data_IF_167231111416
#
_entry.id   IF_167231111416
#
_cell.length_a   1.000
_cell.length_b   1.000
_cell.length_c   1.000
_cell.angle_alpha   90.00
_cell.angle_beta   90.00
_cell.angle_gamma   90.00
#
_symmetry.space_group_name_H-M   'P 1'
#
loop_
_entity.id
_entity.type
_entity.pdbx_description
1 polymer ?
#
# COMPACT_ATOMS: atom_id res chain seq x y z
N UNK A 1 12.96 -0.29 30.70
CA UNK A 1 13.48 -1.81 31.40
C UNK A 1 12.57 -2.40 30.34
N UNK A 2 11.22 -2.17 29.52
CA UNK A 2 10.82 -2.99 28.79
C UNK A 2 12.03 -3.75 27.35
N UNK A 3 12.59 -3.36 26.87
CA UNK A 3 12.99 -3.12 25.52
C UNK A 3 14.86 -4.29 26.60
N UNK A 4 14.66 -3.97 28.25
CA UNK A 4 15.39 -4.99 28.28
C UNK A 4 15.53 -6.50 27.93
N UNK A 5 13.93 -6.62 28.15
CA UNK A 5 12.98 -7.98 27.85
C UNK A 5 12.64 -8.53 26.73
N UNK A 6 12.42 -7.36 26.20
CA UNK A 6 11.45 -7.45 24.57
C UNK A 6 12.11 -6.99 23.32
N UNK A 7 12.31 -7.43 22.18
CA UNK A 7 12.87 -7.04 21.05
C UNK A 7 12.35 -5.41 20.58
N UNK A 8 12.78 -4.26 19.87
CA UNK A 8 12.90 -3.55 19.84
C UNK A 8 11.83 -2.64 19.33
N UNK A 9 11.24 -3.87 18.19
CA UNK A 9 9.72 -3.25 17.65
C UNK A 9 8.85 -4.05 18.08
N UNK A 10 8.61 -4.70 19.72
CA UNK A 10 7.19 -4.63 20.16
C UNK A 10 7.50 -3.22 21.72
N UNK A 11 8.18 -2.48 21.43
CA UNK A 11 8.25 -1.24 22.07
C UNK A 11 6.45 -0.37 21.80
N UNK A 12 5.64 -1.03 20.77
CA UNK A 12 4.19 -0.41 20.42
C UNK A 12 3.17 -0.77 21.40
N UNK A 13 4.01 -2.07 21.79
CA UNK A 13 2.99 -2.97 22.37
C UNK A 13 2.80 -2.55 24.12
N UNK A 14 3.94 -1.73 24.45
CA UNK A 14 3.70 -0.91 25.95
C UNK A 14 2.43 -0.20 26.05
N UNK A 15 2.13 0.30 25.19
CA UNK A 15 0.95 1.20 24.94
C UNK A 15 0.29 0.57 24.47
N UNK A 16 -0.35 0.00 23.32
CA UNK A 16 -1.33 -0.10 22.71
C UNK A 16 -2.03 -1.51 23.43
N UNK A 17 -1.82 -2.35 24.41
CA UNK A 17 -2.10 -4.14 24.36
C UNK A 17 -3.16 -3.57 25.43
N UNK A 18 -3.00 -2.79 26.11
CA UNK A 18 -4.29 -2.44 27.05
C UNK A 18 -5.59 -2.56 25.96
N UNK A 19 -5.85 -1.81 25.25
CA UNK A 19 -6.48 -1.51 24.51
C UNK A 19 -7.18 -2.04 23.48
N UNK A 20 -6.03 -3.37 22.37
CA UNK A 20 -6.42 -3.81 21.44
C UNK A 20 -7.45 -5.27 21.60
N UNK A 21 -7.60 -5.16 22.84
CA UNK A 21 -9.07 -6.14 22.98
C UNK A 21 -10.19 -5.68 22.93
N UNK A 22 -10.41 -4.40 23.11
CA UNK A 22 -11.55 -3.65 22.82
C UNK A 22 -12.15 -3.75 21.27
N UNK A 23 -11.29 -4.01 20.44
CA UNK A 23 -11.34 -4.36 18.87
C UNK A 23 -11.74 -5.86 18.46
N UNK A 24 -13.23 -6.06 18.90
CA UNK A 24 -13.14 -7.45 18.48
C UNK A 24 -13.76 -8.07 17.22
N UNK A 25 -13.95 -6.79 16.15
CA UNK A 25 -14.25 -7.44 14.75
C UNK A 25 -13.46 -6.40 14.03
N UNK A 26 -12.68 -6.61 13.23
CA UNK A 26 -12.05 -5.27 12.14
C UNK A 26 -12.76 -4.85 11.30
N UNK A 27 -14.03 -5.12 11.06
CA UNK A 27 -14.89 -4.30 10.48
C UNK A 27 -15.67 -3.42 11.05
N UNK A 28 -15.95 -3.40 12.08
CA UNK A 28 -16.45 -2.70 13.39
C UNK A 28 -15.73 -1.64 14.89
N UNK A 29 -14.43 -1.03 13.80
CA UNK A 29 -14.01 -0.40 14.53
C UNK A 29 -14.36 0.65 15.65
N UNK A 30 -15.45 0.69 14.95
CA UNK A 30 -15.94 2.38 16.30
C UNK A 30 -16.85 1.35 17.65
N UNK A 31 -17.25 0.16 17.24
CA UNK A 31 -17.50 -0.36 18.81
C UNK A 31 -16.80 -0.58 19.86
N UNK A 32 -15.46 -0.13 19.37
CA UNK A 32 -14.62 -0.57 20.38
C UNK A 32 -14.85 0.55 21.97
N UNK A 33 -15.53 1.53 21.64
CA UNK A 33 -15.87 2.68 22.25
C UNK A 33 -14.57 3.79 22.47
N UNK A 34 -13.93 3.51 21.97
CA UNK A 34 -12.42 4.74 21.34
C UNK A 34 -13.04 5.66 20.51
N UNK A 35 -13.85 6.07 20.19
CA UNK A 35 -14.05 7.04 19.02
C UNK A 35 -13.49 8.15 18.92
N UNK A 36 -13.75 8.77 20.02
CA UNK A 36 -13.03 10.02 20.57
C UNK A 36 -11.48 9.99 20.06
N UNK A 37 -10.76 9.05 20.31
CA UNK A 37 -9.40 9.15 19.75
C UNK A 37 -9.02 8.93 18.27
N UNK A 38 -10.13 8.96 17.20
CA UNK A 38 -9.98 9.75 16.11
C UNK A 38 -9.59 11.20 16.06
N UNK A 39 -9.99 12.34 16.81
CA UNK A 39 -9.70 13.34 16.82
C UNK A 39 -8.35 13.61 17.81
N UNK A 40 -7.57 12.82 17.98
CA UNK A 40 -6.16 12.80 18.83
C UNK A 40 -5.42 12.27 18.00
N UNK A 41 -4.13 12.85 17.86
CA UNK A 41 -2.89 13.07 17.12
C UNK A 41 -1.90 11.79 17.56
N UNK A 42 -1.70 11.18 17.31
CA UNK A 42 -1.20 9.59 18.02
C UNK A 42 0.03 10.05 18.63
N UNK A 43 0.90 11.07 18.27
CA UNK A 43 1.66 11.38 19.38
C UNK A 43 1.50 12.51 19.94
N UNK A 44 0.59 13.13 20.20
CA UNK A 44 -0.40 13.39 21.45
C UNK A 44 -1.21 12.58 22.29
N UNK A 45 -1.60 11.12 21.97
CA UNK A 45 -2.25 10.51 23.01
C UNK A 45 -0.88 9.77 23.69
N UNK A 46 0.06 9.77 22.86
CA UNK A 46 0.99 8.82 23.32
C UNK A 46 2.24 10.04 24.85
N UNK A 47 2.05 10.94 24.45
CA UNK A 47 2.26 12.08 25.09
C UNK A 47 1.69 11.78 26.10
N UNK A 48 0.25 11.78 26.54
CA UNK A 48 -1.00 11.42 27.49
C UNK A 48 -0.32 10.25 27.88
N UNK A 49 0.14 9.37 27.57
CA UNK A 49 0.55 7.70 28.04
C UNK A 49 1.49 8.21 28.60
N UNK A 50 2.49 9.14 29.07
CA UNK A 50 3.94 9.38 29.70
C UNK A 50 4.83 8.36 28.56
N UNK A 51 4.61 8.98 27.09
CA UNK A 51 5.74 7.91 26.06
C UNK A 51 6.89 8.78 26.23
N UNK A 52 7.89 8.32 26.77
CA UNK A 52 9.63 8.85 26.51
C UNK A 52 9.75 9.84 24.51
N UNK A 53 10.17 10.63 24.35
CA UNK A 53 10.18 11.47 23.47
C UNK A 53 11.13 10.50 22.27
N UNK A 54 11.25 9.25 22.43
CA UNK A 54 12.27 8.27 21.89
C UNK A 54 11.11 7.59 21.40
N UNK A 55 10.17 6.73 21.95
CA UNK A 55 9.31 6.33 22.00
C UNK A 55 7.53 6.71 20.90
N UNK A 56 8.26 8.22 21.52
CA UNK A 56 6.95 9.09 20.53
C UNK A 56 7.17 8.94 18.73
N UNK A 57 8.88 9.13 19.03
CA UNK A 57 9.14 9.52 17.71
C UNK A 57 9.62 7.61 16.70
N UNK A 58 9.39 6.56 17.38
CA UNK A 58 9.84 5.60 16.73
C UNK A 58 7.95 5.02 16.09
N UNK A 59 6.97 5.39 17.34
CA UNK A 59 5.48 4.77 17.34
C UNK A 59 4.45 5.68 16.43
N UNK A 60 5.13 7.02 16.72
CA UNK A 60 3.76 8.10 16.65
C UNK A 60 2.94 8.00 14.79
N UNK A 61 4.34 7.91 14.06
CA UNK A 61 4.66 8.46 12.58
C UNK A 61 3.90 10.13 12.86
N UNK A 62 3.44 10.56 11.81
CA UNK A 62 3.80 12.18 11.17
C UNK A 62 2.13 12.64 11.10
N UNK A 63 1.15 12.67 12.23
CA UNK A 63 -0.28 13.89 11.47
C UNK A 63 -0.64 12.50 11.90
N UNK A 64 -0.66 11.40 12.68
CA UNK A 64 -1.82 10.39 12.37
C UNK A 64 -3.32 10.06 13.65
N UNK A 65 -4.39 9.56 12.94
CA UNK A 65 -5.38 9.57 14.34
C UNK A 65 -4.90 8.44 14.93
N UNK A 66 -5.17 8.47 16.48
CA UNK A 66 -4.28 7.85 17.14
C UNK A 66 -5.71 6.24 17.40
N UNK A 67 -6.87 6.55 16.90
CA UNK A 67 -7.75 5.42 16.92
C UNK A 67 -7.47 4.30 15.57
N UNK A 68 -6.89 5.02 14.29
CA UNK A 68 -6.22 4.62 13.04
C UNK A 68 -4.87 3.55 14.12
N UNK A 69 -4.33 3.68 14.06
CA UNK A 69 -2.62 3.22 14.88
C UNK A 69 -3.55 1.94 15.57
N UNK A 70 -3.97 2.47 16.51
CA UNK A 70 -4.68 1.07 17.38
C UNK A 70 -5.67 -0.09 16.86
N UNK A 71 -6.47 0.26 16.14
CA UNK A 71 -7.17 -0.23 15.32
C UNK A 71 -6.07 -1.43 14.47
N UNK A 72 -5.33 -0.58 13.59
CA UNK A 72 -4.78 -0.99 12.89
C UNK A 72 -3.53 -2.48 13.35
N UNK A 73 -2.94 -2.01 14.98
CA UNK A 73 -2.44 -2.43 15.94
C UNK A 73 -3.69 -3.98 16.10
N UNK A 74 -4.75 -3.73 16.53
CA UNK A 74 -5.49 -4.80 16.63
C UNK A 74 -5.99 -5.72 15.48
N UNK A 75 -6.04 -5.31 14.62
CA UNK A 75 -6.01 -6.08 12.98
C UNK A 75 -4.47 -6.89 12.96
N UNK A 76 -3.41 -6.91 13.09
CA UNK A 76 -2.36 -7.19 13.50
C UNK A 76 -2.70 -8.90 14.26
N UNK A 77 -3.02 -7.95 15.27
CA UNK A 77 -3.43 -9.04 16.59
C UNK A 77 -4.77 -9.93 16.31
N UNK A 78 -5.54 -9.21 15.84
CA UNK A 78 -6.93 -10.49 14.92
C UNK A 78 -6.16 -11.62 14.43
N UNK A 79 -5.67 -11.08 13.28
CA UNK A 79 -4.94 -12.01 11.69
C UNK A 79 -3.86 -12.57 12.33
N UNK A 80 -3.48 -12.51 13.51
CA UNK A 80 -2.21 -13.07 13.67
C UNK A 80 -0.95 -12.65 13.13
N UNK A 81 -1.21 -11.70 12.67
CA UNK A 81 0.04 -11.19 11.91
C UNK A 81 1.17 -10.62 12.80
N UNK A 82 2.65 -11.20 12.35
CA UNK A 82 3.80 -10.34 13.23
C UNK A 82 3.87 -8.70 13.16
N UNK A 83 4.19 -8.06 14.13
CA UNK A 83 4.36 -6.72 14.55
C UNK A 83 5.77 -6.59 13.02
N UNK A 84 6.61 -7.43 13.43
CA UNK A 84 7.82 -7.67 12.56
C UNK A 84 8.08 -9.20 11.87
N UNK A 85 7.11 -9.25 11.00
CA UNK A 85 8.43 -10.68 9.68
C UNK A 85 9.78 -10.67 9.54
N UNK A 86 10.50 -11.68 10.28
CA UNK A 86 11.81 -11.80 10.42
C UNK A 86 12.49 -12.49 8.83
N UNK A 87 11.07 -13.20 8.22
CA UNK A 87 11.60 -13.53 6.77
C UNK A 87 10.53 -12.91 6.18
N UNK A 88 11.08 -12.16 4.71
CA UNK A 88 10.33 -11.78 3.56
C UNK A 88 10.77 -12.81 2.11
N UNK A 89 9.38 -13.22 1.66
CA UNK A 89 9.74 -14.04 0.45
C UNK A 89 8.67 -13.55 -0.99
N UNK A 90 9.91 -13.74 -2.18
CA UNK A 90 9.16 -13.68 -3.27
C UNK A 90 8.86 -14.49 -4.52
N UNK A 91 7.52 -14.69 -5.55
CA UNK A 91 8.25 -15.53 -6.19
C UNK A 91 9.70 -15.56 -7.41
N UNK A 92 9.90 -16.92 -7.06
CA UNK A 92 10.67 -17.24 -8.75
C UNK A 92 10.43 -16.27 -9.61
N UNK A 93 11.07 -15.71 -10.50
CA UNK A 93 10.63 -15.20 -11.74
C UNK A 93 10.02 -14.26 -11.84
N UNK A 94 9.44 -13.16 -9.74
CA UNK A 94 8.80 -11.90 -10.13
C UNK A 94 7.74 -12.05 -9.59
N UNK A 95 7.25 -11.20 -8.95
CA UNK A 95 5.97 -11.54 -8.65
C UNK A 95 4.61 -10.81 -9.30
N UNK A 96 4.70 -10.79 -10.47
CA UNK A 96 3.83 -10.45 -11.51
C UNK A 96 3.44 -11.83 -12.26
N UNK A 97 4.23 -12.94 -12.00
CA UNK A 97 3.37 -14.30 -12.37
C UNK A 97 2.34 -14.56 -12.03
N UNK A 98 2.55 -14.23 -10.64
CA UNK A 98 0.60 -14.70 -10.39
C UNK A 98 -0.26 -13.58 -10.72
N UNK A 99 -0.11 -12.35 -11.50
CA UNK A 99 -1.20 -12.05 -11.95
C UNK A 99 -1.61 -12.39 -13.58
N UNK A 100 -0.13 -12.95 -14.23
CA UNK A 100 0.09 -13.66 -15.49
C UNK A 100 -0.92 -14.76 -15.31
N UNK A 101 -0.82 -15.45 -13.87
CA UNK A 101 -1.51 -17.03 -14.40
C UNK A 101 -2.71 -17.13 -13.73
N UNK A 102 -3.29 -15.65 -13.17
CA UNK A 102 -4.73 -15.04 -13.50
C UNK A 102 -5.42 -15.08 -14.51
N UNK A 103 -4.42 -14.60 -15.11
CA UNK A 103 -4.85 -13.84 -16.56
C UNK A 103 -4.77 -15.23 -17.74
N UNK A 104 -3.88 -15.96 -17.73
CA UNK A 104 -4.29 -16.99 -18.40
C UNK A 104 -5.03 -18.20 -18.45
N UNK A 105 -5.63 -17.95 -16.99
CA UNK A 105 -6.76 -18.65 -16.86
C UNK A 105 -8.28 -18.82 -17.14
N UNK A 106 -7.98 -16.77 -17.37
CA UNK A 106 -9.24 -16.06 -17.35
C UNK A 106 -9.44 -16.18 -19.29
N UNK A 107 -8.15 -16.51 -19.87
CA UNK A 107 -8.27 -15.96 -20.86
C UNK A 107 -9.05 -14.91 -21.53
N UNK A 108 -10.06 -14.78 -22.89
CA UNK A 108 -10.40 -13.82 -23.48
C UNK A 108 -11.17 -12.81 -22.71
N UNK A 109 -11.59 -13.32 -21.51
CA UNK A 109 -12.28 -12.40 -20.47
C UNK A 109 -11.19 -11.40 -20.17
N UNK A 110 -10.35 -11.01 -19.87
CA UNK A 110 -9.07 -10.26 -20.05
C UNK A 110 -9.03 -9.43 -20.96
N UNK A 111 -9.38 -8.48 -20.80
CA UNK A 111 -9.50 -7.48 -22.26
C UNK A 111 -8.60 -6.52 -21.89
N UNK A 112 -7.19 -6.47 -22.31
CA UNK A 112 -5.94 -5.10 -22.50
C UNK A 112 -6.51 -4.32 -23.07
N UNK A 113 -5.71 -2.98 -23.15
CA UNK A 113 -5.57 -1.58 -24.11
C UNK A 113 -7.13 -0.63 -24.49
N UNK A 114 -8.10 -1.23 -23.37
CA UNK A 114 -9.86 -0.69 -23.06
C UNK A 114 -9.35 -0.39 -21.73
N UNK A 115 -9.02 1.15 -21.38
CA UNK A 115 -8.72 2.11 -20.35
C UNK A 115 -10.38 2.21 -20.88
N UNK A 116 -11.00 2.26 -19.14
CA UNK A 116 -12.35 2.78 -18.81
C UNK A 116 -12.40 4.21 -18.85
N UNK A 117 -13.48 4.86 -19.80
CA UNK A 117 -13.58 6.36 -19.51
C UNK A 117 -15.04 6.98 -18.88
N UNK A 118 -15.67 5.85 -18.34
CA UNK A 118 -16.81 6.64 -17.93
C UNK A 118 -17.58 5.38 -17.26
N UNK A 119 -18.40 5.69 -16.24
CA UNK A 119 -19.62 4.36 -15.41
C UNK A 119 -20.66 5.32 -15.29
N UNK A 120 -21.37 4.57 -15.62
CA UNK A 120 -22.77 4.41 -15.61
C UNK A 120 -23.50 3.35 -14.64
N UNK A 121 -24.59 3.93 -13.98
CA UNK A 121 -25.56 2.92 -12.75
C UNK A 121 -26.98 3.26 -12.57
N UNK A 122 -27.26 1.97 -12.26
CA UNK A 122 -28.57 1.86 -11.85
C UNK A 122 -28.98 0.86 -10.81
N UNK A 123 -30.38 0.83 -10.33
CA UNK A 123 -30.46 -0.19 -9.18
C UNK A 123 -30.55 -1.81 -10.28
N UNK A 124 -30.66 -1.88 -11.63
CA UNK A 124 -31.04 -2.75 -12.57
C UNK A 124 -29.67 -3.31 -12.79
N UNK A 125 -28.58 -2.28 -12.73
CA UNK A 125 -27.00 -2.96 -13.58
C UNK A 125 -26.19 -1.58 -13.56
N UNK A 126 -24.76 -1.92 -14.43
CA UNK A 126 -24.16 -0.96 -15.03
C UNK A 126 -23.66 -0.90 -16.15
N UNK A 127 -23.47 0.00 -16.66
CA UNK A 127 -22.88 0.81 -17.83
C UNK A 127 -21.39 1.17 -17.97
N UNK A 128 -20.34 0.23 -18.50
CA UNK A 128 -19.15 1.22 -18.74
C UNK A 128 -18.72 1.45 -19.85
N UNK A 129 -17.96 2.88 -19.91
CA UNK A 129 -17.72 3.37 -21.43
C UNK A 129 -15.84 2.97 -21.52
N UNK A 130 -15.39 2.77 -22.34
CA UNK A 130 -14.37 2.33 -22.72
C UNK A 130 -13.57 2.76 -24.07
N UNK A 131 -12.30 2.75 -24.53
CA UNK A 131 -11.88 3.26 -25.97
C UNK A 131 -11.37 1.46 -26.24
N UNK A 132 -11.74 1.19 -27.57
CA UNK A 132 -10.81 0.12 -28.14
C UNK A 132 -10.65 0.50 -29.62
N UNK A 133 -9.35 0.25 -30.08
CA UNK A 133 -9.13 0.72 -31.47
C UNK A 133 -9.12 2.29 -31.54
N UNK A 134 -9.25 3.03 -30.63
CA UNK A 134 -9.48 4.92 -30.66
C UNK A 134 -10.82 4.94 -30.52
N UNK A 135 -11.67 4.09 -30.64
CA UNK A 135 -13.18 4.51 -31.05
C UNK A 135 -13.66 4.07 -29.49
N UNK A 136 -15.04 4.96 -29.02
CA UNK A 136 -15.41 4.85 -27.62
C UNK A 136 -16.54 3.36 -27.54
N UNK A 137 -16.46 2.42 -26.70
CA UNK A 137 -17.56 1.60 -27.06
C UNK A 137 -18.04 1.55 -25.59
N UNK A 138 -19.01 0.44 -25.31
CA UNK A 138 -19.82 0.47 -24.26
C UNK A 138 -20.12 -1.07 -24.10
N UNK A 139 -20.35 -1.66 -22.42
CA UNK A 139 -20.32 -2.44 -22.17
C UNK A 139 -21.53 -2.70 -20.70
N UNK A 140 -22.62 -3.30 -20.90
CA UNK A 140 -23.38 -4.23 -19.97
C UNK A 140 -23.10 -4.70 -18.78
N UNK A 141 -23.35 -4.90 -17.50
CA UNK A 141 -23.21 -5.81 -16.73
C UNK A 141 -24.16 -5.80 -15.62
N UNK A 142 -24.36 -6.94 -14.49
CA UNK A 142 -25.37 -6.39 -13.77
C UNK A 142 -24.28 -5.84 -12.23
N UNK A 143 -23.14 -6.12 -12.56
CA UNK A 143 -22.24 -5.68 -11.43
C UNK A 143 -21.31 -5.02 -12.10
N UNK A 144 -20.54 -4.23 -11.19
CA UNK A 144 -19.14 -3.69 -11.33
C UNK A 144 -18.46 -3.82 -10.09
N UNK A 145 -17.03 -5.03 -10.08
CA UNK A 145 -16.04 -4.78 -9.32
C UNK A 145 -15.36 -3.56 -10.10
N UNK A 146 -14.86 -2.49 -9.09
CA UNK A 146 -14.13 -1.57 -9.42
C UNK A 146 -12.79 -1.41 -8.44
N UNK A 147 -11.59 -2.16 -9.24
CA UNK A 147 -10.16 -2.66 -9.08
C UNK A 147 -9.19 -1.53 -9.14
N UNK A 148 -9.99 -0.36 -9.40
CA UNK A 148 -8.83 1.19 -9.83
C UNK A 148 -8.34 1.39 -8.31
N UNK A 149 -7.92 1.90 -8.48
CA UNK A 149 -7.05 2.88 -7.38
C UNK A 149 -7.98 3.95 -7.18
N UNK A 150 -7.86 4.45 -5.76
CA UNK A 150 -8.85 5.86 -5.38
C UNK A 150 -8.69 7.53 -6.43
N UNK A 151 -7.31 7.42 -6.71
CA UNK A 151 -6.62 8.00 -7.30
C UNK A 151 -7.00 8.23 -8.75
N UNK A 152 -6.95 6.98 -9.30
CA UNK A 152 -7.46 6.54 -10.61
C UNK A 152 -9.08 7.12 -10.81
N UNK A 153 -9.93 6.28 -10.12
CA UNK A 153 -11.82 6.60 -9.87
C UNK A 153 -11.64 8.39 -9.58
N UNK A 154 -10.99 9.13 -9.04
CA UNK A 154 -10.94 10.19 -9.49
C UNK A 154 -11.47 11.30 -10.75
N UNK A 155 -10.78 10.21 -11.68
CA UNK A 155 -10.46 10.85 -12.96
C UNK A 155 -11.69 10.33 -13.80
N UNK A 156 -12.43 9.43 -13.53
CA UNK A 156 -13.61 8.54 -14.15
C UNK A 156 -15.11 9.27 -13.89
N UNK A 157 -15.61 9.84 -14.67
CA UNK A 157 -17.05 10.24 -14.68
C UNK A 157 -18.00 9.19 -14.38
N UNK A 158 -18.48 9.55 -13.28
CA UNK A 158 -19.84 8.15 -12.85
C UNK A 158 -21.35 8.93 -12.71
N UNK A 159 -21.96 8.64 -13.51
CA UNK A 159 -23.70 8.66 -13.56
C UNK A 159 -24.55 7.84 -13.44
N UNK A 160 -25.36 8.07 -12.00
CA UNK A 160 -25.44 9.59 -11.08
C UNK A 160 -24.00 9.24 -10.41
N UNK A 161 -24.02 11.01 -10.41
CA UNK A 161 -23.01 11.26 -9.30
C UNK A 161 -23.06 10.31 -7.95
N UNK A 162 -21.65 10.18 -7.19
CA UNK A 162 -21.63 9.83 -6.46
C UNK A 162 -22.17 10.90 -4.69
N UNK A 163 -22.80 10.00 -3.66
CA UNK A 163 -23.10 10.70 -2.66
C UNK A 163 -22.03 11.57 -2.36
N UNK A 164 -22.08 12.99 -1.51
CA UNK A 164 -21.03 14.03 -0.98
C UNK A 164 -19.85 13.08 0.00
N UNK A 165 -20.75 12.12 0.63
CA UNK A 165 -19.50 11.55 1.40
C UNK A 165 -19.05 10.29 0.45
N UNK A 166 -18.81 9.76 -0.47
CA UNK A 166 -18.17 9.08 -1.50
C UNK A 166 -17.45 9.84 -2.01
N UNK A 167 -17.84 10.84 -2.48
CA UNK A 167 -17.12 11.92 -3.63
C UNK A 167 -16.05 12.38 -2.65
N UNK A 168 -16.39 12.70 -1.49
CA UNK A 168 -15.01 13.10 -0.56
C UNK A 168 -14.11 12.48 -0.24
N UNK A 169 -14.68 11.15 0.27
CA UNK A 169 -13.47 9.86 0.54
C UNK A 169 -13.00 9.38 -0.96
N UNK A 170 -13.47 9.27 -2.04
CA UNK A 170 -12.71 9.05 -3.05
C UNK A 170 -12.00 10.17 -3.41
N UNK A 171 -12.20 11.79 -3.52
CA UNK A 171 -11.49 12.64 -3.85
C UNK A 171 -10.13 12.86 -2.82
N UNK A 172 -10.36 12.57 -1.57
CA UNK A 172 -9.50 13.08 -0.57
C UNK A 172 -8.80 12.02 0.20
N UNK A 173 -8.98 10.62 0.14
CA UNK A 173 -7.89 9.65 0.72
C UNK A 173 -6.46 9.96 0.39
N UNK A 174 -5.62 10.01 1.40
CA UNK A 174 -4.55 10.47 1.29
C UNK A 174 -3.83 8.67 0.89
N UNK A 175 -2.95 8.89 -0.44
CA UNK A 175 -2.20 8.44 -1.30
C UNK A 175 -0.56 9.02 -0.70
N UNK A 176 0.47 8.20 -0.72
CA UNK A 176 1.84 8.45 -1.59
C UNK A 176 2.20 8.17 -2.57
N UNK A 177 3.55 8.65 -2.95
CA UNK A 177 4.07 8.03 -4.32
C UNK A 177 5.50 7.80 -4.14
N UNK A 178 6.23 6.66 -4.42
CA UNK A 178 7.30 6.85 -4.64
C UNK A 178 8.43 6.11 -5.76
N UNK A 179 9.52 6.38 -5.96
CA UNK A 179 10.28 5.73 -6.77
C UNK A 179 11.19 4.44 -6.48
N UNK A 180 11.30 3.66 -7.13
CA UNK A 180 12.16 2.51 -7.25
C UNK A 180 13.75 2.87 -7.89
N UNK A 181 14.92 2.88 -7.37
CA UNK A 181 15.67 2.72 -7.95
C UNK A 181 15.98 1.64 -7.81
N UNK A 182 16.98 0.55 -8.89
CA UNK A 182 17.53 -0.49 -9.29
C UNK A 182 19.02 -0.51 -9.75
N UNK A 183 20.06 -0.63 -8.92
CA UNK A 183 21.44 -0.75 -9.37
C UNK A 183 21.76 -2.12 -10.02
N UNK A 184 22.17 -2.52 -11.35
CA UNK A 184 22.48 -3.71 -11.70
C UNK A 184 24.68 -3.55 -11.66
N UNK A 185 24.86 -3.91 -11.24
CA UNK A 185 26.38 -4.90 -11.14
C UNK A 185 26.83 -5.73 -11.76
N UNK A 186 28.20 -5.44 -12.45
CA UNK A 186 29.26 -6.63 -12.74
C UNK A 186 29.50 -8.07 -11.87
N UNK A 187 29.61 -7.65 -10.75
CA UNK A 187 29.61 -8.86 -9.79
C UNK A 187 28.88 -8.28 -8.45
N UNK A 188 28.85 -9.53 -7.42
CA UNK A 188 28.19 -8.91 -5.68
C UNK A 188 29.35 -8.48 -5.25
N UNK A 189 30.08 -6.77 -6.00
CA UNK A 189 31.26 -6.37 -5.07
C UNK A 189 31.08 -6.26 -3.60
N UNK A 190 29.87 -6.15 -2.84
CA UNK A 190 29.71 -6.33 -1.36
C UNK A 190 30.48 -7.45 -0.62
N UNK A 191 30.09 -8.62 -1.60
CA UNK A 191 30.75 -9.79 -0.86
C UNK A 191 32.20 -9.75 -0.72
N UNK A 192 32.68 -9.24 -2.00
CA UNK A 192 35.04 -8.93 -2.07
C UNK A 192 34.91 -7.91 -1.09
N UNK A 193 34.23 -7.01 -0.82
CA UNK A 193 34.45 -5.99 0.33
C UNK A 193 34.10 -6.16 1.61
N UNK A 194 33.35 -7.45 1.91
CA UNK A 194 33.10 -7.43 3.17
C UNK A 194 31.91 -6.40 4.30
N UNK A 195 31.08 -6.00 3.34
CA UNK A 195 30.44 -5.12 3.72
C UNK A 195 29.54 -5.04 3.27
N UNK A 196 28.05 -4.97 4.05
CA UNK A 196 26.79 -5.10 3.45
C UNK A 196 26.36 -3.96 2.84
N UNK A 197 25.27 -4.68 1.39
CA UNK A 197 24.88 -3.62 0.81
C UNK A 197 23.71 -3.22 1.47
N UNK A 198 22.81 -3.89 2.46
CA UNK A 198 21.46 -3.23 2.89
C UNK A 198 22.57 -2.37 3.87
N UNK A 199 21.56 -0.83 3.53
CA UNK A 199 22.06 0.47 4.17
C UNK A 199 20.72 1.08 4.03
N UNK A 200 20.17 1.60 5.58
CA UNK A 200 19.07 2.47 5.65
C UNK A 200 19.64 3.91 5.68
N UNK A 201 19.19 4.80 4.64
CA UNK A 201 19.94 6.61 4.99
C UNK A 201 19.09 7.28 5.26
N UNK A 202 18.95 8.53 5.76
CA UNK A 202 18.15 9.47 5.81
C UNK A 202 18.23 10.65 4.34
N UNK A 203 17.66 10.21 3.65
CA UNK A 203 18.16 10.93 2.45
C UNK A 203 16.86 10.54 1.32
N UNK A 204 16.84 11.96 0.88
CA UNK A 204 15.31 11.83 -0.38
C UNK A 204 15.62 11.01 -1.28
N UNK A 205 16.47 11.35 -2.04
CA UNK A 205 17.31 10.76 -2.97
C UNK A 205 17.27 9.20 -3.40
N UNK A 206 17.08 8.45 -1.90
CA UNK A 206 17.52 7.14 -1.50
C UNK A 206 17.43 6.63 -0.16
N UNK A 207 16.30 6.67 0.36
CA UNK A 207 15.54 5.99 1.71
C UNK A 207 16.68 4.83 2.09
N UNK A 208 16.07 3.63 1.75
CA UNK A 208 16.85 2.54 2.34
C UNK A 208 17.41 1.37 0.64
N UNK A 209 18.37 0.71 0.79
CA UNK A 209 18.62 -0.20 -0.38
C UNK A 209 18.88 -1.64 0.18
N UNK A 210 18.52 -2.68 -0.34
CA UNK A 210 18.86 -3.87 0.01
C UNK A 210 19.29 -4.81 -1.32
N UNK A 211 19.68 -6.15 -0.90
CA UNK A 211 20.56 -6.76 -2.02
C UNK A 211 19.12 -7.70 -2.76
N UNK A 212 18.78 -7.99 -3.77
CA UNK A 212 17.81 -8.82 -4.42
C UNK A 212 18.61 -9.52 -5.68
N UNK A 213 17.46 -10.94 -5.68
CA UNK A 213 17.40 -11.65 -6.79
C UNK A 213 18.95 -12.56 -6.90
N UNK A 214 19.33 -12.73 -5.82
CA UNK A 214 20.57 -13.71 -5.45
C UNK A 214 20.30 -15.13 -6.04
N UNK A 215 19.36 -15.98 -5.78
CA UNK A 215 18.81 -16.82 -6.66
C UNK A 215 18.64 -16.86 -8.40
N UNK A 216 19.10 -15.99 -8.68
CA UNK A 216 19.13 -16.17 -10.65
C UNK A 216 20.96 -16.42 -10.63
N UNK A 217 20.97 -17.30 -11.07
CA UNK A 217 22.18 -18.04 -11.81
C UNK A 217 22.68 -16.83 -12.67
N UNK A 218 23.47 -16.32 -11.61
CA UNK A 218 24.23 -14.96 -12.81
C UNK A 218 25.45 -14.48 -11.63
N UNK A 219 26.90 -13.98 -11.77
CA UNK A 219 27.53 -13.73 -11.07
C UNK A 219 27.15 -11.88 -10.60
N UNK A 220 26.38 -11.55 -11.78
CA UNK A 220 25.59 -9.54 -11.54
C UNK A 220 24.79 -9.91 -10.20
N UNK A 221 25.36 -8.70 -10.11
CA UNK A 221 24.44 -7.85 -8.44
C UNK A 221 23.53 -7.30 -8.95
N UNK A 222 22.53 -7.27 -7.89
CA UNK A 222 20.99 -6.34 -7.99
C UNK A 222 21.19 -5.28 -6.97
N UNK A 223 20.55 -4.39 -6.29
CA UNK A 223 20.37 -3.53 -5.54
C UNK A 223 19.08 -3.23 -5.92
N UNK A 224 17.87 -3.03 -5.10
CA UNK A 224 16.62 -2.65 -5.13
C UNK A 224 16.66 -1.62 -3.62
N UNK A 225 16.06 -0.18 -4.18
CA UNK A 225 15.49 0.78 -2.91
C UNK A 225 14.25 1.20 -3.36
N UNK A 226 14.05 2.23 -2.13
CA UNK A 226 12.99 3.28 -2.27
C UNK A 226 13.56 4.69 -1.92
N UNK A 227 12.97 5.63 -2.72
CA UNK A 227 13.45 6.60 -3.24
C UNK A 227 12.21 7.69 -3.27
N UNK A 228 12.22 9.22 -2.99
CA UNK A 228 11.12 10.16 -3.06
C UNK A 228 10.24 10.02 -4.55
N UNK A 229 9.53 10.41 -4.99
CA UNK A 229 9.17 10.46 -6.38
C UNK A 229 9.73 11.62 -6.98
N UNK A 230 9.72 11.40 -8.38
CA UNK A 230 10.86 12.33 -9.12
C UNK A 230 12.27 11.97 -9.17
N UNK A 231 12.91 11.08 -8.38
CA UNK A 231 14.49 10.42 -8.14
C UNK A 231 14.89 10.32 -9.48
N UNK A 232 15.87 10.59 -9.54
CA UNK A 232 16.94 9.95 -11.05
C UNK A 232 17.71 9.21 -10.59
N UNK A 233 17.91 7.71 -11.47
CA UNK A 233 19.08 7.18 -10.94
C UNK A 233 20.33 7.97 -10.99
N UNK A 234 20.62 8.95 -11.36
CA UNK A 234 21.89 9.29 -10.87
C UNK A 234 21.85 10.05 -9.57
N UNK A 235 20.84 10.77 -9.11
CA UNK A 235 20.81 11.09 -7.66
C UNK A 235 21.23 9.82 -6.67
N UNK A 236 20.05 8.70 -6.98
CA UNK A 236 20.46 7.55 -5.82
C UNK A 236 21.35 7.49 -6.25
N UNK A 237 22.24 6.70 -7.80
CA UNK A 237 23.11 6.32 -7.34
C UNK A 237 25.02 7.06 -6.48
N UNK A 238 24.66 8.26 -6.71
CA UNK A 238 25.13 9.09 -6.12
C UNK A 238 25.33 9.64 -4.50
N UNK A 239 23.64 9.19 -4.05
CA UNK A 239 23.89 8.87 -2.70
C UNK A 239 24.15 7.52 -1.97
N UNK A 240 24.04 6.23 -2.96
CA UNK A 240 24.59 5.02 -3.00
C UNK A 240 26.13 5.62 -2.55
N UNK A 241 27.07 5.39 -3.39
CA UNK A 241 28.35 6.40 -3.67
C UNK A 241 28.95 7.22 -2.27
N UNK A 242 28.11 7.80 -1.68
CA UNK A 242 28.46 9.04 -0.60
C UNK A 242 28.90 7.71 0.38
N UNK A 243 27.62 6.63 1.09
CA UNK A 243 27.65 6.56 1.78
C UNK A 243 28.19 4.62 1.96
N UNK A 244 27.96 4.32 0.91
CA UNK A 244 28.61 2.68 0.44
C UNK A 244 30.49 2.57 1.28
N UNK A 245 30.44 2.34 2.34
CA UNK A 245 32.13 1.86 2.71
C UNK A 245 33.06 1.32 2.10
N UNK A 246 32.79 0.36 0.65
CA UNK A 246 33.14 0.05 -0.05
C UNK A 246 33.46 0.85 -1.24
N UNK A 247 33.87 -0.03 -2.23
CA UNK A 247 33.84 0.51 -3.80
C UNK A 247 32.88 -0.04 -4.82
N UNK A 248 31.96 1.18 -5.34
CA UNK A 248 30.79 0.65 -6.09
C UNK A 248 30.91 0.58 -7.65
N UNK A 249 32.29 0.98 -8.04
CA UNK A 249 32.49 0.93 -9.42
C UNK A 249 32.02 -0.37 -10.36
N UNK A 250 31.80 -1.18 -9.99
CA UNK A 250 30.82 -2.46 -10.93
C UNK A 250 29.41 -2.17 -10.86
N UNK A 251 28.97 -0.87 -10.25
CA UNK A 251 27.39 -0.93 -10.82
C UNK A 251 27.92 -0.14 -12.31
N UNK A 252 27.17 -0.90 -13.26
CA UNK A 252 27.05 -0.45 -14.50
C UNK A 252 25.86 0.02 -15.05
N UNK A 253 24.78 -0.05 -14.02
CA UNK A 253 22.99 0.40 -15.02
C UNK A 253 22.57 1.05 -13.36
N UNK A 254 21.92 2.24 -14.10
CA UNK A 254 21.35 2.71 -12.42
C UNK A 254 19.76 2.98 -13.37
N UNK A 255 18.31 2.19 -13.33
CA UNK A 255 17.37 2.60 -13.54
C UNK A 255 16.36 2.86 -12.43
N UNK A 256 15.76 3.10 -12.44
CA UNK A 256 14.22 4.14 -11.58
C UNK A 256 12.92 3.81 -12.32
N UNK A 257 12.24 3.08 -11.59
CA UNK A 257 10.49 2.69 -11.78
C UNK A 257 10.24 4.10 -10.60
N UNK A 258 9.48 5.19 -11.70
CA UNK A 258 8.68 6.56 -10.38
C UNK A 258 7.19 6.17 -10.75
N UNK A 259 6.43 5.63 -10.13
CA UNK A 259 4.65 5.17 -10.13
C UNK A 259 4.11 6.60 -10.13
N UNK A 260 4.59 7.90 -9.69
CA UNK A 260 4.13 8.94 -10.10
C UNK A 260 3.91 9.53 -11.92
N UNK A 261 4.47 8.80 -12.60
CA UNK A 261 4.52 8.85 -13.89
C UNK A 261 3.80 8.27 -14.53
N UNK A 262 3.63 6.82 -14.11
CA UNK A 262 2.43 5.89 -14.71
C UNK A 262 0.94 6.34 -14.87
N UNK A 263 0.47 6.49 -16.02
CA UNK A 263 -0.72 7.46 -16.44
C UNK A 263 -2.09 5.93 -15.72
N UNK A 264 -1.74 5.23 -15.59
CA UNK A 264 -3.03 3.83 -14.77
C UNK A 264 -2.82 3.36 -13.52
N UNK A 265 -1.69 3.70 -12.80
CA UNK A 265 -1.30 3.77 -11.30
C UNK A 265 -1.27 5.21 -10.70
N UNK A 266 -0.33 6.21 -10.90
CA UNK A 266 -0.14 7.73 -10.23
C UNK A 266 0.21 7.55 -8.94
N UNK A 267 -0.09 6.58 -8.11
CA UNK A 267 0.44 6.43 -6.67
C UNK A 267 0.79 4.89 -5.93
N UNK A 268 1.15 5.03 -4.98
CA UNK A 268 1.48 3.80 -4.44
C UNK A 268 -0.01 3.27 -3.37
N UNK A 269 0.18 3.16 -2.08
CA UNK A 269 -0.53 2.64 -1.58
C UNK A 269 -1.26 3.85 -0.88
N UNK A 270 -2.43 4.04 0.10
CA UNK A 270 -2.97 5.01 0.72
C UNK A 270 -1.90 5.14 2.00
N UNK A 271 -2.54 6.42 2.80
CA UNK A 271 -1.36 6.37 3.60
C UNK A 271 -2.47 6.17 4.90
N UNK A 272 -2.29 6.48 6.17
CA UNK A 272 -2.72 6.46 7.52
C UNK A 272 -3.57 7.42 7.37
N UNK A 273 -5.31 7.61 7.70
CA UNK A 273 -5.85 8.60 8.28
C UNK A 273 -5.31 9.90 9.12
N UNK A 274 -5.05 11.04 8.66
CA UNK A 274 -5.31 12.26 9.54
C UNK A 274 -6.10 12.26 10.71
N UNK A 275 -6.19 13.04 11.66
CA UNK A 275 -6.88 12.89 13.14
C UNK A 275 -8.74 13.31 12.54
N UNK A 276 -9.52 12.40 12.72
CA UNK A 276 -10.72 13.39 12.20
C UNK A 276 -10.84 12.62 10.69
N UNK A 277 -10.55 12.03 10.39
CA UNK A 277 -10.68 11.47 9.15
C UNK A 277 -10.81 9.89 8.75
N UNK A 278 -10.48 9.05 9.79
CA UNK A 278 -10.92 7.39 9.99
C UNK A 278 -12.31 7.36 9.95
N UNK A 279 -13.64 8.20 10.99
CA UNK A 279 -14.58 7.60 10.94
C UNK A 279 -15.22 8.46 9.26
N UNK A 280 -14.66 9.60 8.99
CA UNK A 280 -15.10 10.02 7.31
C UNK A 280 -14.95 9.35 6.16
N UNK A 281 -13.54 8.63 6.32
CA UNK A 281 -13.24 8.57 4.78
C UNK A 281 -13.49 6.55 4.83
N UNK A 282 -12.76 5.92 5.97
CA UNK A 282 -12.78 4.56 5.62
C UNK A 282 -14.42 3.67 5.72
N UNK A 283 -15.11 4.00 6.19
CA UNK A 283 -16.83 2.91 5.97
C UNK A 283 -16.87 3.70 4.37
N UNK A 284 -17.25 4.54 3.91
CA UNK A 284 -17.57 5.46 2.54
C UNK A 284 -16.43 4.27 1.38
N UNK A 285 -15.36 4.96 1.57
CA UNK A 285 -14.58 4.32 0.76
C UNK A 285 -14.90 2.76 -0.07
N UNK A 286 -14.75 1.76 1.38
CA UNK A 286 -14.57 0.61 1.42
C UNK A 286 -16.15 0.04 1.22
N UNK A 287 -16.94 0.24 1.71
CA UNK A 287 -18.78 0.23 1.07
C UNK A 287 -19.14 0.28 -0.42
N UNK A 288 -20.08 -0.98 -1.05
CA UNK A 288 -20.55 -0.97 -2.55
C UNK A 288 -21.45 0.41 -2.55
N UNK A 289 -21.66 1.01 -3.56
CA UNK A 289 -22.89 2.12 -4.00
C UNK A 289 -23.82 1.13 -4.73
N UNK A 290 -24.60 1.03 -4.87
CA UNK A 290 -25.78 -0.12 -5.39
C UNK A 290 -24.67 -1.01 -5.96
N UNK A 291 -24.80 -1.50 -7.18
CA UNK A 291 -24.21 -2.53 -8.18
C UNK A 291 -22.47 -2.07 -8.05
N UNK A 292 -22.19 -1.42 -7.44
CA UNK A 292 -20.38 -0.97 -7.44
C UNK A 292 -19.58 -1.59 -6.43
N UNK A 293 -19.11 -2.25 -6.36
CA UNK A 293 -18.59 -3.02 -5.51
C UNK A 293 -16.94 -2.51 -5.17
N UNK A 294 -16.42 -2.62 -4.60
CA UNK A 294 -14.38 -1.67 -4.69
C UNK A 294 -13.66 -2.95 -4.23
N UNK A 295 -12.87 -3.11 -4.96
CA UNK A 295 -11.76 -3.82 -4.49
C UNK A 295 -10.06 -3.65 -5.00
N UNK A 296 -9.13 -4.00 -4.38
CA UNK A 296 -7.88 -3.47 -4.26
C UNK A 296 -7.44 -3.37 -2.79
N UNK A 297 -5.96 -3.23 -2.71
CA UNK A 297 -5.24 -3.17 -1.44
C UNK A 297 -5.33 -2.13 -0.67
N UNK A 298 -6.14 -0.83 -1.19
CA UNK A 298 -6.69 0.27 -0.56
C UNK A 298 -8.42 -0.63 0.45
N UNK A 299 -8.63 -1.28 -0.22
CA UNK A 299 -10.01 -1.93 0.19
C UNK A 299 -10.32 -2.85 1.43
N UNK A 300 -8.58 -3.14 1.61
CA UNK A 300 -8.42 -4.25 3.41
C UNK A 300 -8.38 -3.29 3.95
N UNK A 301 -8.38 -3.67 5.60
CA UNK A 301 -8.13 -3.13 6.61
C UNK A 301 -6.53 -3.32 7.26
N UNK A 302 -5.88 -4.11 6.24
CA UNK A 302 -4.02 -4.18 6.41
C UNK A 302 -3.98 -4.14 4.93
N UNK A 303 -4.03 -2.22 4.44
CA UNK A 303 -3.87 -1.94 3.06
C UNK A 303 -2.90 -2.35 2.45
N UNK A 304 -1.68 -3.17 2.65
CA UNK A 304 -0.46 -3.79 1.89
C UNK A 304 -0.73 -4.42 0.88
N UNK A 305 0.38 -4.59 0.08
CA UNK A 305 0.66 -5.96 -0.48
C UNK A 305 -0.18 -6.86 -1.63
N UNK A 306 -0.07 -7.71 -2.10
CA UNK A 306 -0.98 -8.80 -2.94
C UNK A 306 -2.41 -9.36 -2.22
N UNK A 307 -1.55 -9.21 -0.82
CA UNK A 307 -2.40 -10.33 0.13
C UNK A 307 -3.74 -9.24 0.43
N UNK A 308 -3.57 -8.05 0.44
CA UNK A 308 -4.63 -7.22 0.82
C UNK A 308 -5.57 -7.22 -0.88
N UNK A 309 -5.02 -6.62 -1.72
CA UNK A 309 -6.02 -6.93 -2.99
C UNK A 309 -6.67 -8.30 -3.14
N UNK A 310 -5.74 -9.21 -2.84
CA UNK A 310 -6.43 -10.54 -2.89
C UNK A 310 -7.84 -10.70 -1.52
N UNK A 311 -7.20 -10.37 -0.66
CA UNK A 311 -8.86 -10.64 0.60
C UNK A 311 -9.77 -9.72 0.09
N UNK A 312 -9.34 -8.70 -0.43
CA UNK A 312 -10.82 -7.39 -0.90
C UNK A 312 -11.43 -8.26 -2.07
N UNK A 313 -10.64 -8.52 -3.10
CA UNK A 313 -11.31 -9.08 -4.07
C UNK A 313 -12.25 -10.68 -4.07
N UNK A 314 -12.04 -11.33 -2.67
CA UNK A 314 -12.78 -12.15 -2.42
C UNK A 314 -13.94 -11.84 -1.52
N UNK A 315 -13.67 -10.42 -0.46
CA UNK A 315 -14.81 -10.18 0.39
C UNK A 315 -16.22 -10.04 -1.24
N UNK A 316 -15.31 -8.93 -1.83
CA UNK A 316 -16.13 -8.62 -3.25
C UNK A 316 -17.08 -9.64 -3.78
N UNK A 317 -16.76 -10.50 -4.31
CA UNK A 317 -17.37 -11.77 -4.54
C UNK A 317 -17.86 -12.40 -3.84
N UNK A 318 -17.41 -12.53 -2.32
CA UNK A 318 -18.67 -13.38 -1.66
C UNK A 318 -19.96 -12.34 -1.45
N UNK A 319 -19.84 -10.86 -1.14
CA UNK A 319 -21.37 -10.11 -1.32
C UNK A 319 -22.23 -10.22 -2.57
N UNK A 320 -21.12 -10.28 -3.49
CA UNK A 320 -22.15 -10.19 -5.10
C UNK A 320 -23.17 -11.48 -4.78
N UNK A 321 -22.45 -12.91 -4.45
CA UNK A 321 -22.56 -13.97 -4.65
C UNK A 321 -24.00 -14.08 -3.56
N UNK A 322 -24.03 -13.24 -2.41
CA UNK A 322 -25.04 -13.28 -1.24
C UNK A 322 -26.12 -12.46 -1.36
N UNK A 323 -25.89 -11.45 -3.10
CA UNK A 323 -26.88 -10.68 -3.47
C UNK A 323 -27.53 -11.21 -4.29
N UNK A 324 -27.00 -12.11 -4.98
CA UNK A 324 -27.68 -12.80 -5.92
C UNK A 324 -28.72 -14.22 -6.22
#
# INVERSE_FOLDING_TARGET
>A
QFLARHPWWELPSLYFDPYLDKFTDEYRPFDAGLNHLDHVAMDQWLKQQDASSSAIRYIAGTGVSALHVLWHAAILKLRKVPLFPPKVFRLKGGNQGMTDAFASRLGDRVRLERPITGIEHSPSGVRIRYRESGEEKTMEAEYLVCCMSAVMLRQIPVHPAWPESKRYAIGTVPYYTASRPFFQSRSRFWEKDGVSPNIEFNEHALNHIWRMADDVDTQRGLLVSTADALTTGEAALKTFRRYYAGKSEDIEVALVHDWSRDPWVMACETLNYPPGNLTRLWPVLVEPHGRIHFAGAYADNLNWGMEAATRSANRAAARIESES
#
